data_IF_732333479834
#
_entry.id   IF_732333479834
#
_cell.length_a   1.000
_cell.length_b   1.000
_cell.length_c   1.000
_cell.angle_alpha   90.00
_cell.angle_beta   90.00
_cell.angle_gamma   90.00
#
_symmetry.space_group_name_H-M   'P 1'
#
loop_
_entity.id
_entity.type
_entity.pdbx_description
1 polymer ?
#
# COMPACT_ATOMS: atom_id res chain seq x y z
N UNK A 1 18.70 -23.09 14.80
CA UNK A 1 18.84 -23.19 13.42
C UNK A 1 17.69 -21.74 13.12
N UNK A 2 17.98 -20.42 13.02
CA UNK A 2 17.02 -18.98 12.55
C UNK A 2 15.54 -19.06 11.95
N UNK A 3 14.87 -19.23 12.67
CA UNK A 3 13.75 -19.35 12.44
C UNK A 3 13.56 -18.00 11.76
N UNK A 4 13.03 -17.98 9.86
CA UNK A 4 12.92 -16.75 9.20
C UNK A 4 11.63 -16.18 9.87
N UNK A 5 11.48 -14.96 10.49
CA UNK A 5 10.81 -13.76 10.91
C UNK A 5 9.37 -13.97 9.79
N UNK A 6 8.06 -14.64 10.75
CA UNK A 6 6.62 -14.40 10.08
C UNK A 6 6.38 -12.70 9.80
N UNK A 7 7.10 -11.97 9.44
CA UNK A 7 7.04 -10.33 9.09
C UNK A 7 7.79 -10.36 8.14
N UNK A 8 6.94 -9.77 6.95
CA UNK A 8 7.93 -9.56 6.10
C UNK A 8 7.28 -8.23 5.35
N UNK A 9 8.19 -7.38 4.88
CA UNK A 9 8.26 -5.32 4.30
C UNK A 9 6.87 -6.11 2.94
N UNK A 10 6.47 -4.95 2.36
CA UNK A 10 5.53 -5.13 1.36
C UNK A 10 5.29 -3.38 0.83
N UNK A 11 4.83 -3.56 -0.25
CA UNK A 11 4.23 -2.48 -0.69
C UNK A 11 2.80 -2.45 -0.88
N UNK A 12 2.36 -0.87 -0.03
CA UNK A 12 0.98 -0.90 -0.88
C UNK A 12 1.04 0.46 -1.59
N UNK A 13 0.44 -0.02 -3.29
CA UNK A 13 0.49 0.82 -3.97
C UNK A 13 -0.83 1.53 -4.20
N UNK A 14 -0.79 2.22 -4.94
CA UNK A 14 -2.08 4.02 -4.75
C UNK A 14 -2.26 3.35 -6.45
N UNK A 15 -3.56 2.89 -6.25
CA UNK A 15 -4.42 2.96 -7.39
C UNK A 15 -5.03 3.26 -8.33
N UNK A 16 -4.64 5.02 -7.97
CA UNK A 16 -4.61 6.20 -8.89
C UNK A 16 -3.91 6.17 -9.55
N UNK A 17 -2.84 5.25 -10.28
CA UNK A 17 -1.76 5.45 -10.92
C UNK A 17 -0.28 6.30 -10.85
N UNK A 18 -0.39 6.69 -10.02
CA UNK A 18 0.67 8.25 -9.56
C UNK A 18 2.21 7.56 -9.43
N UNK A 19 1.98 6.36 -8.98
CA UNK A 19 3.60 5.56 -8.83
C UNK A 19 3.71 5.66 -7.07
N UNK A 20 2.86 6.46 -6.45
CA UNK A 20 3.18 6.69 -5.07
C UNK A 20 2.97 5.47 -4.21
N UNK A 21 3.74 4.89 -3.31
CA UNK A 21 3.82 3.76 -2.47
C UNK A 21 3.91 4.13 -1.15
N UNK A 22 3.61 3.20 -0.30
CA UNK A 22 4.00 3.39 1.00
C UNK A 22 4.88 1.84 1.32
N UNK A 23 5.72 1.75 1.97
CA UNK A 23 6.18 0.65 2.63
C UNK A 23 5.69 0.13 4.15
N UNK A 24 5.17 -1.35 4.38
CA UNK A 24 4.86 -1.25 5.45
C UNK A 24 5.25 -3.22 5.82
N UNK A 25 5.09 -3.64 7.31
CA UNK A 25 5.34 -4.89 7.93
C UNK A 25 4.10 -5.26 7.71
N UNK A 26 4.31 -6.97 7.34
CA UNK A 26 2.80 -7.27 7.44
C UNK A 26 3.16 -8.99 8.22
N UNK A 27 2.81 -9.54 8.86
CA UNK A 27 2.82 -10.94 9.72
C UNK A 27 2.12 -11.74 8.92
N UNK A 28 2.62 -12.58 7.76
CA UNK A 28 1.92 -13.38 6.77
C UNK A 28 1.30 -14.35 7.48
N UNK A 29 1.73 -14.59 9.25
CA UNK A 29 1.05 -16.03 9.88
C UNK A 29 -0.38 -15.30 10.05
N UNK A 30 -0.77 -14.15 10.50
CA UNK A 30 -1.66 -13.70 10.62
C UNK A 30 -3.01 -12.62 9.88
N UNK A 31 -2.12 -12.35 8.48
CA UNK A 31 -2.74 -11.92 7.69
C UNK A 31 -2.69 -12.84 6.35
N UNK A 32 -3.36 -13.36 5.72
CA UNK A 32 -3.29 -14.39 4.50
C UNK A 32 -3.71 -13.58 3.64
N UNK A 33 -4.85 -12.52 3.32
CA UNK A 33 -5.21 -11.81 2.42
C UNK A 33 -4.39 -10.92 1.78
N UNK A 34 -4.35 -10.39 0.27
CA UNK A 34 -4.10 -9.14 0.36
C UNK A 34 -4.35 -8.00 1.23
N UNK A 35 -3.73 -6.99 1.20
CA UNK A 35 -4.26 -5.86 2.01
C UNK A 35 -4.62 -4.68 1.25
N UNK A 36 -5.80 -4.25 1.53
CA UNK A 36 -6.34 -3.19 0.38
C UNK A 36 -6.73 -2.28 1.99
N UNK A 37 -5.73 -0.85 1.55
CA UNK A 37 -6.39 0.61 2.76
C UNK A 37 -6.45 1.87 2.47
N UNK A 38 -7.54 1.90 2.13
CA UNK A 38 -7.81 3.75 1.89
C UNK A 38 -6.71 4.41 2.49
N UNK A 39 -5.69 4.90 2.01
CA UNK A 39 -5.03 6.15 2.13
C UNK A 39 -4.80 7.53 0.96
N UNK A 40 -3.94 8.66 1.83
CA UNK A 40 -3.86 9.89 1.05
C UNK A 40 -2.53 9.54 0.31
N UNK A 41 -2.59 9.89 -0.98
CA UNK A 41 -2.04 10.11 -1.77
C UNK A 41 -1.63 11.23 -2.43
N UNK A 42 -0.61 12.17 -2.24
CA UNK A 42 -0.31 13.72 -2.47
C UNK A 42 -0.29 13.61 -3.88
N UNK A 43 -0.17 12.94 -4.29
CA UNK A 43 0.24 12.87 -6.49
C UNK A 43 -1.18 12.71 -7.15
N UNK A 44 -2.44 11.50 -6.09
CA UNK A 44 -3.59 11.52 -7.27
C UNK A 44 -4.09 12.52 -7.04
N UNK A 45 -4.46 12.95 -8.31
CA UNK A 45 -5.92 13.86 -8.55
C UNK A 45 -7.51 13.73 -8.08
N UNK A 46 -7.69 14.75 -7.30
CA UNK A 46 -8.92 14.78 -6.85
C UNK A 46 -9.91 15.23 -7.79
N UNK A 47 -10.78 14.14 -8.13
CA UNK A 47 -11.77 14.21 -8.96
C UNK A 47 -12.64 15.55 -8.98
N UNK A 48 -13.53 15.69 -7.63
CA UNK A 48 -13.82 17.27 -7.47
C UNK A 48 -13.66 18.08 -7.63
N UNK A 49 -12.36 18.70 -6.48
CA UNK A 49 -11.81 19.90 -6.81
C UNK A 49 -10.62 20.14 -8.00
N UNK A 50 -10.37 19.17 -8.79
CA UNK A 50 -9.05 19.23 -9.71
C UNK A 50 -7.92 19.32 -9.01
N UNK A 51 -7.71 19.69 -7.61
CA UNK A 51 -6.44 19.55 -6.89
C UNK A 51 -5.73 18.23 -7.04
N UNK A 52 -3.84 18.65 -6.73
CA UNK A 52 -3.74 17.51 -6.09
C UNK A 52 -3.79 17.06 -4.47
N UNK A 53 -3.57 15.91 -4.53
CA UNK A 53 -3.63 15.02 -3.03
C UNK A 53 -5.22 14.61 -2.96
N UNK A 54 -5.18 13.35 -3.02
CA UNK A 54 -6.30 12.35 -2.70
C UNK A 54 -6.51 11.35 -1.40
N UNK A 55 -7.72 10.39 -1.00
CA UNK A 55 -7.93 9.74 -0.39
C UNK A 55 -7.99 8.98 -1.69
N UNK A 56 -7.26 7.38 -1.63
CA UNK A 56 -7.10 6.30 -2.81
C UNK A 56 -7.16 5.22 -1.92
N UNK A 57 -7.19 4.17 -2.99
CA UNK A 57 -7.22 3.04 -2.16
C UNK A 57 -5.81 2.32 -2.10
N UNK A 58 -5.54 1.81 -1.53
CA UNK A 58 -3.53 1.27 -1.64
C UNK A 58 -3.78 -0.25 -1.46
N UNK A 59 -3.07 -1.13 -2.55
CA UNK A 59 -3.31 -2.19 -2.87
C UNK A 59 -2.12 -3.34 -2.10
N UNK A 60 -1.69 -4.07 -1.80
CA UNK A 60 -0.67 -4.79 -1.39
C UNK A 60 -0.10 -5.03 -2.75
N UNK A 61 1.34 -5.29 -2.81
CA UNK A 61 2.10 -5.44 -3.88
C UNK A 61 3.56 -5.92 -3.39
N UNK A 62 4.08 -7.44 -4.06
CA UNK A 62 5.38 -8.08 -3.47
C UNK A 62 6.24 -7.13 -3.75
N UNK A 63 7.41 -6.58 -2.56
CA UNK A 63 8.86 -6.31 -3.13
C UNK A 63 9.25 -7.16 -3.92
N UNK A 64 10.07 -7.03 -4.54
CA UNK A 64 11.10 -7.40 -5.79
C UNK A 64 11.96 -7.19 -4.89
#
# INVERSE_FOLDING_TARGET
MAKKGATVKVKLVSTAGTGYYYVTKVNKKTKTEKLVKKKYDPRAKNATTGKLGAHVDFKEDKVK
#
